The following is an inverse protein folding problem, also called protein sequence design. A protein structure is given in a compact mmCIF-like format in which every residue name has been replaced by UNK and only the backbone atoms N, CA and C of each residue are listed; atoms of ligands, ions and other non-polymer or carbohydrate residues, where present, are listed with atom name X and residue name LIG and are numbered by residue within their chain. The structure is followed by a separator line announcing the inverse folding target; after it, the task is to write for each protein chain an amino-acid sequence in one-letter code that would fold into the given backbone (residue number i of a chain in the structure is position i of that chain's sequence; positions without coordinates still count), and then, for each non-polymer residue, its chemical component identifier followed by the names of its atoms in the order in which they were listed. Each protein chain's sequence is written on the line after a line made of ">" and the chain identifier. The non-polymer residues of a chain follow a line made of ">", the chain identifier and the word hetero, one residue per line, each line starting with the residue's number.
data_IF_233096258875
#
_entry.id   IF_233096258875
#
_cell.length_a   1.000
_cell.length_b   1.000
_cell.length_c   1.000
_cell.angle_alpha   90.00
_cell.angle_beta   90.00
_cell.angle_gamma   90.00
#
_symmetry.space_group_name_H-M   'P 1'
#
loop_
_entity.id
_entity.type
_entity.pdbx_description
1 polymer ?
#
# COMPACT_ATOMS: atom_id res chain seq x y z
N UNK A 1 -12.01 7.19 -7.42
CA UNK A 1 -10.92 7.18 -7.59
C UNK A 1 -10.69 5.69 -7.37
N UNK A 2 -10.84 4.72 -8.31
CA UNK A 2 -10.84 2.90 -7.78
C UNK A 2 -9.51 2.79 -8.37
N UNK A 3 -8.55 2.48 -7.31
CA UNK A 3 -7.02 1.99 -7.24
C UNK A 3 -7.03 0.65 -7.82
N UNK A 4 -6.78 0.15 -8.97
CA UNK A 4 -7.12 -1.38 -8.90
C UNK A 4 -5.62 -1.84 -9.01
N UNK A 5 -4.95 -1.50 -8.73
CA UNK A 5 -3.31 -2.28 -8.29
C UNK A 5 -3.16 -1.59 -7.05
N UNK A 6 -2.88 -0.55 -7.04
CA UNK A 6 -2.57 0.66 -5.43
C UNK A 6 -3.26 0.12 -4.10
N UNK A 7 -3.40 -0.10 -3.08
CA UNK A 7 -3.77 0.05 -1.76
C UNK A 7 -3.88 1.18 -1.60
N UNK A 8 -4.16 2.35 -1.35
CA UNK A 8 -4.42 3.49 -0.88
C UNK A 8 -5.53 3.91 0.26
N UNK A 9 -5.35 3.84 1.50
CA UNK A 9 -6.46 4.04 2.40
C UNK A 9 -6.46 5.20 2.66
N UNK A 10 -7.38 6.19 2.36
CA UNK A 10 -7.97 7.75 2.30
C UNK A 10 -8.64 8.18 3.66
N UNK A 11 -8.04 8.64 4.50
CA UNK A 11 -8.25 9.76 5.91
C UNK A 11 -7.99 10.64 5.91
N UNK A 12 -9.33 11.49 6.16
CA UNK A 12 -9.33 13.01 6.23
C UNK A 12 -9.15 13.75 5.27
N UNK A 13 -9.38 12.92 3.91
CA UNK A 13 -8.81 13.41 2.66
C UNK A 13 -7.36 13.46 2.09
N UNK A 14 -6.24 13.00 2.93
CA UNK A 14 -5.02 12.23 3.03
C UNK A 14 -4.85 11.02 1.94
N UNK A 15 -5.11 10.34 1.25
CA UNK A 15 -4.32 8.86 0.92
C UNK A 15 -3.08 8.45 0.98
N UNK A 16 -3.19 7.67 2.48
CA UNK A 16 -2.00 6.84 2.42
C UNK A 16 -1.70 5.36 1.91
N UNK A 17 -0.91 4.82 1.04
CA UNK A 17 -0.23 4.29 0.17
C UNK A 17 0.06 3.22 1.12
N UNK A 18 -0.94 1.91 1.28
CA UNK A 18 0.11 0.67 1.81
C UNK A 18 0.58 -0.11 0.86
N UNK A 19 1.76 -1.00 1.44
CA UNK A 19 2.65 -2.25 0.92
C UNK A 19 1.21 -3.04 0.47
N UNK A 20 1.48 -3.61 -1.08
CA UNK A 20 0.38 -4.48 -1.71
C UNK A 20 0.73 -5.79 -0.69
N UNK A 21 1.77 -6.20 -0.39
CA UNK A 21 2.90 -7.48 0.19
C UNK A 21 2.29 -7.18 2.07
N UNK A 22 2.46 -6.07 2.57
CA UNK A 22 2.74 -6.46 4.18
C UNK A 22 1.54 -5.34 4.44
N UNK A 23 1.24 -4.43 4.23
CA UNK A 23 0.15 -3.41 4.27
C UNK A 23 0.57 -2.17 5.17
N UNK A 24 2.15 -2.47 5.11
CA UNK A 24 2.24 -1.10 5.69
C UNK A 24 2.80 -0.03 5.14
N UNK A 25 2.75 1.71 5.75
CA UNK A 25 2.66 2.58 5.41
C UNK A 25 3.85 2.41 4.24
N UNK A 26 3.64 2.99 2.86
CA UNK A 26 4.76 3.68 1.97
C UNK A 26 4.89 4.86 1.90
N UNK A 27 3.75 6.03 1.73
CA UNK A 27 3.65 7.02 1.37
C UNK A 27 2.14 7.74 2.00
N UNK A 28 2.24 9.48 2.13
CA UNK A 28 0.90 9.61 3.02
C UNK A 28 1.26 10.75 1.62
N UNK A 29 0.03 11.37 0.33
CA UNK A 29 -0.24 12.28 -0.06
C UNK A 29 -1.40 12.14 -0.45
N UNK A 30 -1.86 13.07 -1.46
CA UNK A 30 -3.09 13.59 -2.22
C UNK A 30 -2.93 12.70 -3.06
N UNK A 31 -2.00 12.29 -4.08
CA UNK A 31 -1.65 11.47 -5.26
C UNK A 31 -1.14 10.41 -5.23
N UNK A 32 -1.33 9.13 -5.77
CA UNK A 32 -0.44 7.85 -5.89
C UNK A 32 -0.73 7.57 -7.42
N UNK A 33 0.31 6.86 -7.54
CA UNK A 33 0.30 6.07 -8.84
C UNK A 33 -0.68 4.73 -8.96
N UNK A 34 -1.95 4.33 -9.39
CA UNK A 34 -2.36 3.36 -9.60
C UNK A 34 -1.25 2.26 -9.94
N UNK A 35 -0.65 1.68 -9.40
CA UNK A 35 0.47 0.43 -9.77
C UNK A 35 0.83 -0.37 -8.52
N UNK A 36 1.59 -1.87 -8.22
CA UNK A 36 1.29 -2.38 -7.09
C UNK A 36 2.96 -1.65 -6.56
N UNK A 37 2.51 -1.33 -5.05
CA UNK A 37 3.89 -0.86 -4.25
C UNK A 37 3.75 -1.73 -3.43
N UNK A 38 5.42 -2.12 -3.24
CA UNK A 38 5.84 -2.94 -2.32
C UNK A 38 6.76 -2.02 -1.20
N UNK A 39 6.84 -2.54 -0.33
CA UNK A 39 8.04 -1.81 0.70
C UNK A 39 9.67 -2.56 0.36
N UNK A 40 10.53 -2.06 0.60
CA UNK A 40 11.69 -2.88 0.70
C UNK A 40 12.04 -4.11 0.97
N UNK A 41 10.76 -4.48 1.86
CA UNK A 41 11.08 -5.94 2.64
C UNK A 41 10.56 -6.86 1.97
N UNK A 42 9.76 -6.24 1.47
CA UNK A 42 8.62 -7.10 0.29
C UNK A 42 9.50 -7.51 -0.77
N UNK A 43 10.31 -6.24 -1.54
CA UNK A 43 10.78 -6.57 -2.98
C UNK A 43 12.41 -7.31 -2.50
N UNK A 44 12.90 -7.07 -1.28
CA UNK A 44 13.36 -8.23 -0.82
C UNK A 44 12.92 -9.70 -0.62
N UNK A 45 11.70 -9.90 -0.29
CA UNK A 45 11.13 -11.25 -0.29
C UNK A 45 11.49 -11.21 1.60
N UNK A 46 11.76 -10.99 2.08
CA UNK A 46 12.25 -10.68 3.71
C UNK A 46 10.82 -10.50 4.82
N UNK A 47 9.93 -9.92 4.07
CA UNK A 47 8.76 -9.31 4.60
C UNK A 47 8.14 -10.53 5.49
N UNK A 48 7.98 -10.35 6.63
CA UNK A 48 7.87 -11.24 7.50
C UNK A 48 6.13 -11.22 7.76
N UNK A 49 5.48 -9.49 7.92
CA UNK A 49 4.67 -8.92 7.73
C UNK A 49 3.62 -9.71 6.25
N UNK A 50 2.63 -9.90 6.39
CA UNK A 50 1.65 -10.13 5.43
C UNK A 50 0.67 -9.90 5.43
N UNK A 51 -0.07 -8.52 4.53
CA UNK A 51 -1.09 -8.08 4.52
C UNK A 51 -2.49 -9.13 4.24
N UNK A 52 -2.69 -9.31 5.75
CA UNK A 52 -4.17 -9.58 5.52
C UNK A 52 -5.41 -9.09 5.15
N UNK A 53 -5.97 -9.29 3.09
CA UNK A 53 -6.71 -8.48 2.84
C UNK A 53 -7.63 -9.33 3.57
N UNK A 54 -8.66 -8.19 4.38
CA UNK A 54 -10.09 -9.14 4.79
C UNK A 54 -10.95 -9.63 3.58
N UNK A 55 -11.34 -10.93 4.21
CA UNK A 55 -11.73 -11.83 3.29
C UNK A 55 -13.18 -10.85 3.49
#
# INVERSE_FOLDING_TARGET
>A
MDYKHAVVKFEEGVGTLLCNGCGITIAVGTKHEDREHYCTMCMSGNCKAKFKKGK
#
